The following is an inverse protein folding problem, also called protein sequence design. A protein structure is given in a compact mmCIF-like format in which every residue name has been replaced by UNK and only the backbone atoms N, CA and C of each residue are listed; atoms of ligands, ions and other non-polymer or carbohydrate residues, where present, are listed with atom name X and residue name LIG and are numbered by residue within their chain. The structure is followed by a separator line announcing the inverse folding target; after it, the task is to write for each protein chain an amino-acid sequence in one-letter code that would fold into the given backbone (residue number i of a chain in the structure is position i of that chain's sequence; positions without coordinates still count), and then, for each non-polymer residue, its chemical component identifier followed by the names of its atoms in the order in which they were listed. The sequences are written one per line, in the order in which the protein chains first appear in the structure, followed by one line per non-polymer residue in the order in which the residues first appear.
data_IF_001033837385
#
_entry.id   IF_001033837385
#
_cell.length_a   1.000
_cell.length_b   1.000
_cell.length_c   1.000
_cell.angle_alpha   90.00
_cell.angle_beta   90.00
_cell.angle_gamma   90.00
#
_symmetry.space_group_name_H-M   'P 1'
#
loop_
_entity.id
_entity.type
_entity.pdbx_description
1 polymer ?
#
# COMPACT_ATOMS: atom_id res chain seq x y z
N UNK A 1 15.46 -0.37 20.45
CA UNK A 1 15.41 -0.68 18.36
C UNK A 1 14.36 0.58 18.27
N UNK A 2 14.94 1.67 17.27
CA UNK A 2 13.51 2.58 16.55
C UNK A 2 13.90 2.43 15.26
N UNK A 3 13.10 1.17 14.82
CA UNK A 3 12.55 0.81 13.93
C UNK A 3 11.34 1.42 12.65
N UNK A 4 12.04 2.29 11.64
CA UNK A 4 11.34 2.84 10.82
C UNK A 4 9.98 3.53 10.80
N UNK A 5 10.53 5.12 11.48
CA UNK A 5 9.57 6.42 11.19
C UNK A 5 9.55 6.66 9.35
N UNK A 6 8.69 5.94 8.87
CA UNK A 6 7.91 6.32 7.34
C UNK A 6 6.87 7.44 7.82
N UNK A 7 7.67 8.50 8.06
CA UNK A 7 6.80 10.19 8.13
C UNK A 7 5.84 10.33 6.66
N UNK A 8 4.55 9.67 6.49
CA UNK A 8 3.79 10.61 6.28
C UNK A 8 3.41 10.43 4.24
N UNK A 9 3.80 9.23 3.90
CA UNK A 9 3.36 8.91 2.46
C UNK A 9 2.24 8.46 2.96
N UNK A 10 1.16 9.02 2.31
CA UNK A 10 -0.36 8.99 2.34
C UNK A 10 -0.08 8.10 0.72
N UNK A 11 -0.94 6.47 0.64
CA UNK A 11 -0.95 5.77 -0.64
C UNK A 11 -1.37 6.64 -1.61
N UNK A 12 -2.11 7.69 -1.83
CA UNK A 12 -2.23 8.77 -3.03
C UNK A 12 -0.90 9.19 -3.28
N UNK A 13 0.51 9.17 -2.16
CA UNK A 13 1.11 9.88 -2.61
C UNK A 13 2.32 8.74 -3.40
N UNK A 14 1.99 7.07 -3.33
CA UNK A 14 2.75 6.22 -3.79
C UNK A 14 2.07 6.12 -5.02
N UNK A 15 1.32 6.25 -5.45
CA UNK A 15 0.43 6.42 -7.24
C UNK A 15 1.29 7.61 -7.97
N UNK A 16 2.22 6.60 -8.40
CA UNK A 16 3.59 7.09 -9.82
C UNK A 16 2.79 7.30 -10.93
N UNK A 17 2.07 7.14 -11.67
CA UNK A 17 1.41 6.72 -12.61
C UNK A 17 -0.19 7.43 -12.33
N UNK A 18 -0.36 8.38 -11.94
CA UNK A 18 -1.53 9.03 -11.60
C UNK A 18 -3.11 8.05 -12.17
N UNK A 19 -3.27 6.98 -12.06
CA UNK A 19 -4.12 5.85 -12.86
C UNK A 19 -5.50 5.73 -11.95
N UNK A 20 -5.08 6.08 -10.54
CA UNK A 20 -6.14 5.71 -9.58
C UNK A 20 -5.79 4.39 -8.79
N UNK A 21 -4.16 3.45 -8.83
CA UNK A 21 -4.86 2.25 -8.42
C UNK A 21 -2.65 2.33 -7.90
N UNK A 22 -2.18 1.11 -7.07
CA UNK A 22 -1.17 0.67 -6.66
C UNK A 22 -0.70 -0.11 -6.65
N UNK A 23 0.25 -0.02 -7.91
CA UNK A 23 0.79 -1.91 -8.13
C UNK A 23 1.79 -2.14 -6.48
N UNK A 24 1.85 -3.46 -6.74
CA UNK A 24 3.29 -4.31 -6.10
C UNK A 24 4.53 -3.19 -5.82
N UNK A 25 4.81 -3.02 -7.00
CA UNK A 25 6.05 -2.43 -7.42
C UNK A 25 6.01 -0.93 -7.11
N UNK A 26 5.11 -0.25 -7.05
CA UNK A 26 4.94 1.12 -6.66
C UNK A 26 4.89 1.27 -4.67
N UNK A 27 4.35 0.57 -4.36
CA UNK A 27 4.01 -0.31 -2.38
C UNK A 27 5.13 -0.49 -2.26
N UNK A 28 6.37 -1.15 -3.23
CA UNK A 28 7.70 -1.58 -2.58
C UNK A 28 8.83 -0.70 -2.79
N UNK A 29 8.36 1.02 -3.04
CA UNK A 29 8.58 2.26 -2.91
C UNK A 29 8.76 2.75 -1.65
N UNK A 30 7.76 2.55 -0.63
CA UNK A 30 7.26 3.32 0.62
C UNK A 30 8.01 1.98 1.47
N UNK A 31 7.44 1.03 1.15
CA UNK A 31 7.38 -0.42 2.03
C UNK A 31 8.32 -1.34 1.25
N UNK A 32 9.57 -0.93 1.26
CA UNK A 32 10.19 -2.47 0.98
C UNK A 32 10.55 -3.67 1.09
N UNK A 33 10.20 -3.53 2.54
CA UNK A 33 9.98 -4.47 3.67
C UNK A 33 8.61 -5.60 3.30
N UNK A 34 7.74 -5.38 2.32
CA UNK A 34 6.15 -5.62 2.20
C UNK A 34 7.22 -6.58 1.58
N UNK A 35 6.12 -8.11 1.48
CA UNK A 35 5.87 -9.31 0.92
C UNK A 35 5.30 -9.40 -0.24
N UNK A 36 4.70 -10.35 -0.93
CA UNK A 36 4.00 -10.63 -1.93
C UNK A 36 2.75 -11.15 -1.38
N UNK A 37 2.90 -12.05 -0.41
CA UNK A 37 1.83 -12.15 0.57
C UNK A 37 1.02 -11.37 1.18
N UNK A 38 1.80 -10.49 1.73
CA UNK A 38 1.03 -8.80 2.10
C UNK A 38 0.39 -8.41 1.35
N UNK A 39 0.87 -8.20 0.49
CA UNK A 39 0.31 -7.80 -0.86
C UNK A 39 -1.23 -8.36 -1.21
N UNK A 40 -1.46 -9.64 -1.41
CA UNK A 40 -2.05 -10.55 -2.05
C UNK A 40 -2.65 -10.59 -0.55
N UNK A 41 -2.52 -9.93 0.38
CA UNK A 41 -4.17 -10.28 1.77
C UNK A 41 -4.66 -8.74 1.28
N UNK A 42 -4.02 -8.06 1.35
CA UNK A 42 -4.70 -5.97 0.80
C UNK A 42 -5.32 -6.40 -0.81
N UNK A 43 -4.78 -7.07 -1.82
CA UNK A 43 -5.50 -6.92 -3.18
C UNK A 43 -6.48 -8.14 -3.12
N UNK A 44 -7.79 -8.12 -2.72
CA UNK A 44 -9.04 -9.02 -2.21
C UNK A 44 -9.85 -9.04 -3.86
N UNK A 45 -9.29 -8.23 -4.70
CA UNK A 45 -9.86 -9.35 -6.00
C UNK A 45 -8.75 -9.81 -6.95
N UNK A 46 -7.25 -9.78 -6.44
CA UNK A 46 -6.50 -10.47 -6.85
C UNK A 46 -6.24 -9.91 -8.24
N UNK A 47 -5.98 -8.81 -8.67
CA UNK A 47 -5.81 -8.09 -10.28
C UNK A 47 -4.35 -8.09 -10.34
N UNK A 48 -3.39 -7.86 -9.20
CA UNK A 48 -2.19 -7.10 -8.98
C UNK A 48 -2.31 -5.81 -9.00
N UNK A 49 -3.20 -4.91 -8.54
CA UNK A 49 -3.09 -3.81 -7.86
C UNK A 49 -3.87 -3.48 -6.61
N UNK A 50 -3.34 -2.21 -6.26
CA UNK A 50 -4.82 -1.63 -4.87
C UNK A 50 -5.26 -1.02 -5.56
N UNK A 51 -6.61 -1.15 -5.51
CA UNK A 51 -7.73 0.27 -6.17
C UNK A 51 -7.69 0.99 -4.64
N UNK A 52 -8.47 2.34 -4.89
CA UNK A 52 -9.04 3.31 -3.27
C UNK A 52 -9.80 2.26 -2.71
N UNK A 53 -10.64 1.61 -3.00
CA UNK A 53 -11.56 0.55 -2.13
C UNK A 53 -10.64 -0.20 -1.22
N UNK A 54 -9.74 -0.76 -1.89
CA UNK A 54 -9.06 -2.13 -1.10
C UNK A 54 -8.22 -1.55 -0.26
N UNK A 55 -7.76 -0.16 -0.76
CA UNK A 55 -6.62 0.58 0.10
C UNK A 55 -7.28 1.43 1.42
N UNK A 56 -8.57 2.01 1.47
CA UNK A 56 -9.54 2.15 2.33
C UNK A 56 -9.68 1.36 3.50
N UNK A 57 -10.36 -0.37 2.65
CA UNK A 57 -10.21 -1.19 3.82
C UNK A 57 -8.70 -1.45 4.56
N UNK A 58 -7.77 -1.99 3.82
CA UNK A 58 -6.64 -1.65 4.56
C UNK A 58 -5.58 -0.63 5.48
N UNK A 59 -6.24 0.41 5.24
CA UNK A 59 -6.32 1.59 5.61
C UNK A 59 -7.37 1.12 7.30
N UNK A 60 -8.52 1.05 7.18
CA UNK A 60 -9.18 0.64 8.41
C UNK A 60 -8.89 -0.57 8.79
N UNK A 61 -8.48 -1.70 8.48
CA UNK A 61 -7.33 -2.58 9.00
C UNK A 61 -6.28 -2.39 9.66
N UNK A 62 -5.76 -0.94 9.87
CA UNK A 62 -4.45 -0.90 10.51
C UNK A 62 -3.57 -1.51 9.68
N UNK A 63 -3.07 -1.69 8.60
CA UNK A 63 -2.54 -2.87 7.62
C UNK A 63 -1.70 -1.39 6.95
N UNK A 64 -2.36 -0.51 6.24
CA UNK A 64 -1.86 0.56 6.16
C UNK A 64 -1.91 1.89 6.60
N UNK A 65 -0.95 2.11 6.57
CA UNK A 65 0.12 3.93 7.24
C UNK A 65 -1.28 4.68 6.78
N UNK A 66 -2.07 5.42 7.68
CA UNK A 66 -2.71 6.77 7.28
C UNK A 66 -2.78 8.37 6.95
N UNK A 67 -1.52 8.31 7.79
CA UNK A 67 -0.51 9.33 7.69
C UNK A 67 0.30 10.12 7.21
#
# INVERSE_FOLDING_TARGET
MVTAGLAGAQIADVDADPDGMVSFTELLMIMPDMSEEEFTALDADADGVLNADEIAAAQEAELLPTE
#
